data_IF_910500145454
#
_entry.id   IF_910500145454
#
_cell.length_a   1.000
_cell.length_b   1.000
_cell.length_c   1.000
_cell.angle_alpha   90.00
_cell.angle_beta   90.00
_cell.angle_gamma   90.00
#
_symmetry.space_group_name_H-M   'P 1'
#
loop_
_entity.id
_entity.type
_entity.pdbx_description
1 polymer ?
#
# COMPACT_ATOMS: atom_id res chain seq x y z
N UNK A 1 -21.19 11.53 -4.90
CA UNK A 1 -19.56 11.32 -3.47
C UNK A 1 -19.61 9.75 -2.97
N UNK A 2 -20.12 8.64 -3.82
CA UNK A 2 -20.54 7.63 -3.14
C UNK A 2 -19.76 6.24 -4.08
N UNK A 3 -18.75 6.52 -4.75
CA UNK A 3 -18.45 5.48 -5.24
C UNK A 3 -17.30 4.58 -5.38
N UNK A 4 -16.43 5.89 -4.37
CA UNK A 4 -14.46 5.53 -4.23
C UNK A 4 -14.34 4.49 -2.96
N UNK A 5 -15.23 4.72 -1.94
CA UNK A 5 -14.72 3.53 -0.94
C UNK A 5 -13.96 1.88 -0.77
N UNK A 6 -14.80 1.52 -2.46
CA UNK A 6 -14.59 -0.12 -2.68
C UNK A 6 -12.74 -0.20 -3.43
N UNK A 7 -12.47 1.39 -3.93
CA UNK A 7 -11.60 1.27 -4.66
C UNK A 7 -10.01 1.83 -3.14
N UNK A 8 -10.99 2.70 -2.64
CA UNK A 8 -9.49 2.64 -1.17
C UNK A 8 -9.35 1.64 -0.51
N UNK A 9 -10.64 0.63 0.28
CA UNK A 9 -10.26 -0.76 0.76
C UNK A 9 -9.16 -1.61 -0.25
N UNK A 10 -9.73 -1.48 -1.48
CA UNK A 10 -8.95 -3.13 -2.28
C UNK A 10 -6.89 -2.06 -2.64
N UNK A 11 -6.67 -1.06 -2.81
CA UNK A 11 -5.34 -0.51 -2.84
C UNK A 11 -5.20 -0.37 -1.61
N UNK A 12 -5.58 0.13 -0.31
CA UNK A 12 -5.16 -0.13 1.14
C UNK A 12 -4.52 -1.60 1.53
N UNK A 13 -5.74 -2.33 1.64
CA UNK A 13 -5.83 -3.87 1.69
C UNK A 13 -4.65 -4.33 0.82
N UNK A 14 -4.23 -4.15 -0.18
CA UNK A 14 -3.83 -4.84 -1.65
C UNK A 14 -2.33 -4.30 -1.27
N UNK A 15 -2.07 -3.07 -0.68
CA UNK A 15 -0.78 -2.38 -0.13
C UNK A 15 -0.23 -3.19 1.54
N UNK A 16 -0.90 -3.48 2.11
CA UNK A 16 -0.85 -3.95 3.53
C UNK A 16 -0.35 -5.54 3.05
N UNK A 17 -0.88 -6.13 2.34
CA UNK A 17 -0.25 -7.50 1.75
C UNK A 17 0.48 -7.51 1.42
N UNK A 18 0.72 -7.06 0.38
CA UNK A 18 2.14 -6.56 -0.18
C UNK A 18 3.36 -6.53 0.61
N UNK A 19 3.18 -5.42 1.73
CA UNK A 19 4.25 -4.93 2.46
C UNK A 19 4.30 -6.02 3.49
N UNK A 20 2.94 -7.03 3.69
CA UNK A 20 3.58 -8.00 5.00
C UNK A 20 4.56 -9.20 4.33
N UNK A 21 4.41 -9.56 2.89
CA UNK A 21 4.72 -10.15 2.08
C UNK A 21 6.23 -9.59 2.21
N UNK A 22 6.62 -8.83 1.52
CA UNK A 22 7.78 -8.01 1.44
C UNK A 22 8.54 -8.40 2.62
N UNK A 23 8.39 -7.69 3.82
CA UNK A 23 8.67 -7.55 5.51
C UNK A 23 9.17 -8.93 5.85
N UNK A 24 8.40 -9.91 5.16
CA UNK A 24 8.77 -11.62 5.72
C UNK A 24 10.07 -11.38 5.43
N UNK A 25 10.54 -11.22 3.80
CA UNK A 25 11.92 -11.16 3.93
C UNK A 25 12.92 -10.85 4.34
N UNK A 26 12.37 -9.03 4.50
CA UNK A 26 13.42 -8.25 4.65
C UNK A 26 13.22 -8.23 6.35
N UNK A 27 12.94 -8.99 7.11
CA UNK A 27 13.27 -8.76 8.75
C UNK A 27 13.76 -10.27 9.18
N UNK A 28 13.33 -11.25 7.97
CA UNK A 28 13.88 -12.73 8.23
C UNK A 28 13.09 -13.25 9.43
N UNK A 29 11.77 -13.09 9.21
CA UNK A 29 10.64 -13.37 9.50
C UNK A 29 10.31 -15.05 9.46
N UNK A 30 10.85 -15.04 8.33
CA UNK A 30 10.72 -16.62 7.32
C UNK A 30 11.87 -17.58 8.48
N UNK A 31 12.44 -17.29 9.31
CA UNK A 31 13.35 -18.17 10.50
C UNK A 31 12.30 -18.15 11.58
N UNK A 32 10.95 -18.10 11.35
CA UNK A 32 9.92 -18.09 12.63
C UNK A 32 8.91 -18.73 12.41
N UNK A 33 8.35 -19.90 11.87
CA UNK A 33 7.64 -20.57 11.18
C UNK A 33 6.31 -20.46 11.96
N UNK A 34 6.03 -19.98 12.96
CA UNK A 34 4.60 -19.61 13.83
C UNK A 34 4.38 -18.10 13.48
N UNK A 35 5.37 -17.17 13.81
CA UNK A 35 4.91 -15.99 13.36
C UNK A 35 4.72 -15.70 11.73
N UNK A 36 5.85 -16.65 10.63
CA UNK A 36 5.33 -16.87 9.34
C UNK A 36 4.37 -16.72 8.66
N UNK A 37 4.12 -18.01 9.74
CA UNK A 37 2.16 -18.53 9.00
C UNK A 37 1.43 -17.37 9.54
N UNK A 38 1.26 -16.78 10.68
CA UNK A 38 0.77 -15.97 11.38
C UNK A 38 0.65 -14.67 10.09
N UNK A 39 1.59 -13.85 9.88
CA UNK A 39 1.77 -12.92 8.82
C UNK A 39 1.27 -13.54 7.35
N UNK A 40 1.60 -14.81 6.88
CA UNK A 40 1.37 -15.30 5.99
C UNK A 40 -0.40 -15.46 5.95
N UNK A 41 -1.01 -15.77 6.75
CA UNK A 41 -2.54 -15.62 7.13
C UNK A 41 -3.03 -14.51 6.99
N UNK A 42 -2.56 -13.71 7.75
CA UNK A 42 -3.02 -11.91 7.68
C UNK A 42 -2.87 -11.33 6.30
N UNK A 43 -2.11 -11.30 5.65
CA UNK A 43 -1.67 -10.87 4.11
C UNK A 43 -2.86 -11.83 3.51
N UNK A 44 -3.05 -13.16 3.57
CA UNK A 44 -4.11 -13.83 2.58
C UNK A 44 -5.47 -12.77 2.60
N UNK A 45 -5.75 -12.98 4.20
CA UNK A 45 -6.98 -12.64 4.60
C UNK A 45 -7.40 -11.07 4.49
N UNK A 46 -6.23 -10.09 4.63
CA UNK A 46 -6.49 -8.78 3.57
C UNK A 46 -6.36 -8.56 2.85
N UNK A 47 -5.92 -9.25 1.34
CA UNK A 47 -6.15 -9.60 -0.25
C UNK A 47 -7.11 -9.94 -0.75
N UNK A 48 -7.81 -11.24 0.47
CA UNK A 48 -9.15 -11.71 0.47
C UNK A 48 -10.10 -10.15 0.23
N UNK A 49 -10.26 -10.11 1.41
CA UNK A 49 -11.02 -8.34 1.58
C UNK A 49 -10.57 -7.30 0.13
N UNK A 50 -9.95 -7.35 -0.18
CA UNK A 50 -9.29 -6.19 -1.09
C UNK A 50 -9.81 -6.63 -2.27
N UNK A 51 -9.62 -7.72 -2.90
CA UNK A 51 -10.92 -8.67 -3.65
C UNK A 51 -12.06 -8.38 -3.50
N UNK A 52 -12.77 -8.89 -2.87
CA UNK A 52 -13.80 -8.62 -2.39
C UNK A 52 -14.51 -6.88 -2.97
N UNK A 53 -13.47 -6.77 -2.16
CA UNK A 53 -14.10 -4.38 -2.56
C UNK A 53 -13.82 -4.48 -4.15
N UNK A 54 -12.81 -4.52 -4.51
CA UNK A 54 -12.75 -4.46 -6.29
C UNK A 54 -14.06 -5.11 -7.14
N UNK A 55 -14.86 -6.60 -6.26
CA UNK A 55 -15.85 -6.68 -7.36
C UNK A 55 -16.91 -6.18 -6.91
N UNK A 56 -16.97 -5.44 -5.70
CA UNK A 56 -18.41 -4.02 -5.33
C UNK A 56 -18.03 -2.69 -6.64
N UNK A 57 -16.35 -2.63 -7.05
CA UNK A 57 -16.52 -1.62 -7.73
C UNK A 57 -16.83 -1.78 -9.00
N UNK A 58 -16.36 -2.95 -9.57
CA UNK A 58 -17.10 -3.68 -10.62
C UNK A 58 -18.19 -3.58 -11.65
N UNK A 59 -19.40 -2.64 -11.33
CA UNK A 59 -20.46 -2.71 -11.53
C UNK A 59 -21.02 -3.48 -12.60
N UNK A 60 -20.50 -4.45 -12.76
CA UNK A 60 -20.44 -5.68 -14.33
C UNK A 60 -20.23 -7.46 -13.56
N UNK A 61 -20.89 -8.07 -12.68
CA UNK A 61 -20.86 -8.96 -11.96
C UNK A 61 -20.01 -10.34 -13.90
N UNK A 62 -20.89 -10.01 -15.32
CA UNK A 62 -20.13 -10.57 -15.91
C UNK A 62 -19.25 -10.25 -16.90
N UNK A 63 -18.43 -9.68 -16.82
CA UNK A 63 -17.67 -8.43 -18.00
C UNK A 63 -16.12 -8.93 -17.29
N UNK A 64 -16.04 -9.42 -15.95
CA UNK A 64 -14.68 -10.08 -15.41
C UNK A 64 -13.53 -10.56 -16.43
N UNK A 65 -14.15 -11.67 -16.77
CA UNK A 65 -13.17 -12.39 -17.90
C UNK A 65 -12.80 -11.58 -19.24
N UNK A 66 -13.87 -10.68 -19.96
CA UNK A 66 -13.58 -9.94 -20.78
C UNK A 66 -12.43 -8.78 -19.88
N UNK A 67 -12.46 -8.20 -18.95
CA UNK A 67 -11.18 -7.68 -18.32
C UNK A 67 -9.76 -7.56 -18.24
N UNK A 68 -9.96 -8.96 -18.71
CA UNK A 68 -8.20 -9.59 -19.09
C UNK A 68 -7.82 -9.76 -20.67
N UNK A 69 -8.92 -9.21 -21.30
CA UNK A 69 -8.64 -9.30 -23.08
C UNK A 69 -7.53 -8.11 -23.79
N UNK A 70 -7.35 -6.91 -22.46
CA UNK A 70 -6.29 -5.58 -22.64
C UNK A 70 -5.30 -5.64 -21.84
N UNK A 71 -4.51 -7.25 -21.54
CA UNK A 71 -3.57 -7.07 -20.69
C UNK A 71 -2.29 -6.30 -20.95
N UNK A 72 -2.24 -6.41 -22.34
CA UNK A 72 -1.62 -5.38 -23.29
C UNK A 72 -1.40 -4.18 -23.20
N UNK A 73 -2.90 -3.49 -23.19
CA UNK A 73 -2.64 -1.96 -23.20
C UNK A 73 -3.74 -1.86 -22.45
N UNK A 74 -3.88 -1.67 -21.18
CA UNK A 74 -4.56 -1.83 -20.22
C UNK A 74 -4.00 -1.98 -18.71
N UNK A 75 -3.75 -0.82 -17.51
CA UNK A 75 -3.20 -0.97 -16.43
C UNK A 75 -4.27 -1.65 -15.60
N UNK A 76 -5.40 -1.38 -15.84
CA UNK A 76 -6.25 -1.68 -14.86
C UNK A 76 -6.56 -3.52 -15.34
N UNK A 77 -6.34 -3.51 -16.36
CA UNK A 77 -6.07 -5.34 -16.92
C UNK A 77 -5.26 -5.91 -16.20
N UNK A 78 -3.84 -5.18 -16.13
CA UNK A 78 -3.04 -6.16 -15.77
C UNK A 78 -2.74 -5.94 -13.82
N UNK A 79 -3.25 -5.05 -13.42
CA UNK A 79 -3.92 -5.36 -12.07
C UNK A 79 -4.56 -6.22 -11.55
N UNK A 80 -5.82 -6.36 -12.63
CA UNK A 80 -6.45 -7.56 -12.38
C UNK A 80 -5.80 -8.88 -12.08
N UNK A 81 -5.01 -9.26 -13.61
CA UNK A 81 -4.09 -10.22 -13.59
C UNK A 81 -3.47 -10.36 -12.39
N UNK A 82 -2.33 -9.58 -11.79
CA UNK A 82 -1.59 -9.50 -11.05
C UNK A 82 -2.00 -9.61 -9.68
N UNK A 83 -3.10 -8.92 -9.48
CA UNK A 83 -3.59 -9.49 -8.24
C UNK A 83 -4.02 -10.97 -7.97
N UNK A 84 -4.87 -11.34 -9.12
CA UNK A 84 -4.83 -12.74 -9.13
C UNK A 84 -3.65 -13.96 -8.72
N UNK A 85 -2.63 -13.52 -9.42
CA UNK A 85 -1.31 -14.06 -9.34
C UNK A 85 -1.41 -13.98 -7.58
N UNK A 86 -0.73 -12.88 -6.91
CA UNK A 86 -0.51 -12.75 -5.73
C UNK A 86 -1.15 -13.12 -4.83
N UNK A 87 -2.22 -13.36 -5.20
CA UNK A 87 -3.40 -14.31 -4.01
C UNK A 87 -3.14 -15.39 -4.48
N UNK A 88 -3.20 -16.30 -5.54
CA UNK A 88 -2.72 -17.57 -5.39
C UNK A 88 -1.59 -18.10 -5.13
N UNK A 89 -0.45 -17.09 -5.34
CA UNK A 89 1.25 -17.10 -4.86
C UNK A 89 1.01 -17.15 -3.00
N UNK A 90 0.03 -16.36 -2.40
CA UNK A 90 0.03 -16.20 -1.40
C UNK A 90 -0.81 -17.50 -0.72
N UNK A 91 -1.79 -18.13 -1.17
CA UNK A 91 -2.22 -18.90 -0.92
C UNK A 91 -1.78 -19.97 -1.23
N UNK A 92 -0.94 -20.65 -1.74
CA UNK A 92 -0.45 -21.64 -1.92
C UNK A 92 0.84 -21.72 -0.74
N UNK A 93 1.23 -20.52 -0.76
CA UNK A 93 1.87 -20.46 0.34
C UNK A 93 1.91 -20.66 2.12
N UNK A 94 0.72 -19.99 2.06
CA UNK A 94 -0.20 -20.36 3.63
C UNK A 94 -0.54 -22.10 3.51
N UNK A 95 -1.34 -23.15 2.32
CA UNK A 95 -1.26 -23.70 2.45
C UNK A 95 -0.11 -24.81 2.45
N UNK A 96 1.37 -24.70 2.58
CA UNK A 96 2.36 -24.77 2.39
C UNK A 96 2.66 -25.64 1.10
N UNK A 97 2.31 -25.66 -0.24
CA UNK A 97 2.09 -26.06 -0.97
C UNK A 97 3.59 -25.38 -2.05
N UNK A 98 3.67 -24.04 -1.83
CA UNK A 98 4.85 -23.26 -2.05
C UNK A 98 5.94 -23.48 -1.22
N UNK A 99 7.47 -23.83 -0.77
CA UNK A 99 8.07 -23.71 0.07
C UNK A 99 9.00 -22.39 0.52
N UNK A 100 9.16 -22.30 1.72
CA UNK A 100 9.72 -20.89 2.31
C UNK A 100 10.45 -20.59 1.34
N UNK A 101 11.72 -21.22 0.67
CA UNK A 101 12.58 -20.45 -0.46
C UNK A 101 12.02 -19.65 -1.36
N UNK A 102 10.31 -19.87 -1.19
CA UNK A 102 9.68 -18.49 -2.59
C UNK A 102 9.25 -17.96 -1.96
N UNK A 103 9.78 -17.44 -0.40
CA UNK A 103 8.84 -16.33 -0.43
C UNK A 103 9.38 -14.96 -1.15
N UNK A 104 10.50 -14.65 -1.29
CA UNK A 104 11.46 -13.67 -1.95
C UNK A 104 10.33 -13.74 -3.17
N UNK A 105 10.16 -14.75 -4.29
CA UNK A 105 9.04 -14.56 -5.03
C UNK A 105 7.90 -14.22 -4.96
N UNK A 106 7.06 -13.63 -3.96
CA UNK A 106 5.75 -13.74 -3.56
C UNK A 106 5.95 -12.57 -2.93
N UNK A 107 6.71 -12.08 -2.25
CA UNK A 107 6.89 -10.82 -2.08
C UNK A 107 7.32 -9.72 -3.04
N UNK A 108 7.93 -10.07 -4.27
CA UNK A 108 8.15 -9.49 -5.28
C UNK A 108 7.05 -9.21 -6.38
N UNK A 109 6.47 -10.07 -6.36
CA UNK A 109 4.94 -9.94 -7.09
C UNK A 109 4.37 -9.50 -6.44
N UNK A 110 4.25 -8.89 -5.13
CA UNK A 110 3.49 -8.26 -4.12
C UNK A 110 3.80 -6.46 -4.89
N UNK A 111 5.30 -6.21 -4.52
CA UNK A 111 5.89 -4.90 -5.12
C UNK A 111 5.07 -4.58 -6.62
N UNK A 112 5.37 -5.29 -7.50
CA UNK A 112 4.98 -5.79 -8.99
C UNK A 112 3.73 -4.96 -9.32
N UNK A 113 2.82 -5.64 -7.80
CA UNK A 113 1.79 -5.58 -8.07
C UNK A 113 1.21 -4.15 -7.54
N UNK A 114 1.90 -3.37 -6.67
CA UNK A 114 1.73 -2.15 -6.26
C UNK A 114 2.01 -1.44 -6.99
N UNK A 115 2.99 -1.60 -8.24
CA UNK A 115 3.61 -0.86 -8.97
C UNK A 115 2.50 -0.78 -10.19
N UNK A 116 1.95 -1.86 -10.72
CA UNK A 116 0.89 -1.34 -11.32
C UNK A 116 -0.03 -1.05 -11.21
N UNK A 117 -0.72 -1.38 -9.84
CA UNK A 117 -1.71 -0.58 -9.25
C UNK A 117 -1.78 0.87 -9.52
N UNK A 118 -0.52 1.30 -8.85
CA UNK A 118 -0.36 2.74 -8.69
C UNK A 118 0.01 3.61 -10.57
N UNK A 119 0.22 2.60 -11.51
CA UNK A 119 0.13 2.91 -12.89
C UNK A 119 -1.18 3.85 -13.41
N UNK A 120 -2.31 3.04 -12.94
CA UNK A 120 -3.76 3.43 -13.16
C UNK A 120 -3.99 5.22 -12.99
N UNK A 121 -3.23 5.70 -12.13
CA UNK A 121 -2.95 6.74 -11.41
C UNK A 121 -2.04 7.36 -12.69
N UNK A 122 -0.70 7.15 -12.09
CA UNK A 122 0.54 7.74 -13.11
C UNK A 122 0.22 8.13 -13.85
N UNK A 123 -0.18 7.45 -15.37
CA UNK A 123 -0.42 7.51 -16.42
C UNK A 123 -1.91 8.07 -16.71
N UNK A 124 -2.36 8.50 -15.77
CA UNK A 124 -3.51 9.63 -16.07
C UNK A 124 -3.87 11.26 -16.38
N UNK A 125 -3.44 10.91 -18.06
CA UNK A 125 -3.53 12.48 -18.28
C UNK A 125 -4.43 13.18 -18.34
N UNK A 126 -5.95 13.07 -18.20
CA UNK A 126 -6.59 13.96 -17.59
C UNK A 126 -6.71 14.36 -16.27
N UNK A 127 -6.28 13.31 -15.07
CA UNK A 127 -6.03 13.84 -13.93
C UNK A 127 -4.45 14.76 -13.70
N UNK A 128 -4.54 16.15 -13.80
CA UNK A 128 -2.91 16.66 -13.66
C UNK A 128 -2.24 16.06 -12.72
N UNK A 129 -2.92 16.15 -11.60
CA UNK A 129 -2.34 15.63 -10.24
C UNK A 129 -1.68 14.59 -9.96
N UNK A 130 -2.12 13.17 -10.50
CA UNK A 130 -2.31 12.22 -10.80
C UNK A 130 -1.10 11.95 -11.98
N UNK A 131 -1.14 12.44 -13.14
CA UNK A 131 -0.01 11.87 -14.04
C UNK A 131 1.22 12.31 -13.41
N UNK A 132 2.36 11.55 -12.67
CA UNK A 132 3.02 11.84 -11.91
C UNK A 132 3.95 10.77 -10.96
N UNK A 133 5.31 10.59 -10.86
CA UNK A 133 6.00 9.59 -10.20
C UNK A 133 4.63 10.36 -8.77
N UNK A 134 4.61 10.99 -7.68
CA UNK A 134 3.73 10.99 -7.02
C UNK A 134 3.06 9.96 -6.13
N UNK A 135 2.04 9.28 -7.55
CA UNK A 135 1.23 8.15 -7.01
C UNK A 135 1.92 7.03 -6.59
N UNK A 136 3.14 6.65 -7.36
CA UNK A 136 4.26 5.31 -7.31
C UNK A 136 5.01 5.49 -5.94
N UNK A 137 5.19 6.54 -6.16
CA UNK A 137 6.16 6.86 -4.66
C UNK A 137 5.23 6.93 -3.45
N UNK A 138 3.89 7.41 -3.38
CA UNK A 138 2.63 7.09 -2.19
C UNK A 138 2.65 5.74 -2.34
N UNK A 139 2.24 4.63 -2.98
CA UNK A 139 1.43 3.95 -3.19
C UNK A 139 3.05 2.73 -2.61
N UNK A 140 3.70 2.99 -2.83
CA UNK A 140 5.26 2.29 -2.29
C UNK A 140 5.07 2.48 -1.12
N UNK A 141 5.48 3.86 -0.67
CA UNK A 141 5.61 4.24 0.52
C UNK A 141 4.35 3.74 1.75
N UNK A 142 3.08 3.85 1.28
CA UNK A 142 2.16 3.24 2.43
C UNK A 142 2.36 1.46 2.51
N UNK A 143 2.76 0.89 1.33
CA UNK A 143 3.09 -0.84 1.18
C UNK A 143 4.48 -1.09 2.69
N UNK A 144 5.44 -0.66 2.54
CA UNK A 144 6.43 -0.22 3.44
C UNK A 144 5.65 0.10 4.77
N UNK A 145 5.47 1.16 4.95
CA UNK A 145 4.87 1.28 6.07
C UNK A 145 3.96 0.98 6.91
N UNK A 146 2.80 0.17 6.04
CA UNK A 146 1.53 -0.75 6.94
C UNK A 146 2.54 -1.92 6.82
N UNK A 147 3.36 -2.63 6.11
CA UNK A 147 3.90 -4.18 6.15
C UNK A 147 4.97 -4.13 7.11
N UNK A 148 5.63 -2.87 7.53
CA UNK A 148 6.47 -2.64 8.50
C UNK A 148 6.01 -2.98 9.89
N UNK A 149 4.85 -1.79 10.29
CA UNK A 149 4.53 -2.07 11.64
C UNK A 149 3.10 -3.37 11.45
N UNK A 150 2.67 -3.85 10.65
CA UNK A 150 2.19 -4.64 10.39
C UNK A 150 3.12 -5.98 11.32
N UNK A 151 4.26 -6.23 10.55
CA UNK A 151 5.09 -7.41 11.54
C UNK A 151 4.93 -7.44 12.70
N UNK A 152 5.58 -5.82 13.30
CA UNK A 152 6.00 -5.61 14.52
C UNK A 152 4.12 -6.02 15.87
N UNK A 153 2.43 -5.62 14.42
CA UNK A 153 2.18 -5.85 15.55
C UNK A 153 1.20 -7.31 15.56
N UNK A 154 1.88 -8.01 14.52
CA UNK A 154 1.53 -9.80 14.40
C UNK A 154 2.48 -10.27 15.35
N UNK A 155 4.04 -9.82 15.74
CA UNK A 155 5.21 -10.51 16.29
C UNK A 155 5.84 -9.44 16.66
N UNK A 156 5.06 -9.04 18.03
CA UNK A 156 6.03 -7.85 18.75
C UNK A 156 7.42 -8.63 19.44
N UNK A 157 7.63 -9.77 19.88
CA UNK A 157 8.51 -10.49 20.55
C UNK A 157 9.97 -9.93 19.29
N UNK A 158 9.57 -10.38 18.32
CA UNK A 158 10.36 -9.96 17.19
C UNK A 158 11.05 -8.58 16.80
N UNK A 159 10.61 -7.96 18.03
CA UNK A 159 11.50 -6.22 17.96
C UNK A 159 13.29 -6.44 18.55
N UNK A 160 12.78 -8.11 19.43
CA UNK A 160 14.20 -7.84 20.28
C UNK A 160 15.44 -8.64 19.16
N UNK A 161 15.07 -8.73 17.97
CA UNK A 161 15.75 -9.58 17.02
C UNK A 161 16.49 -8.96 16.05
N UNK A 162 17.81 -8.30 16.00
CA UNK A 162 18.36 -6.86 15.04
C UNK A 162 18.05 -7.05 13.57
N UNK A 163 17.94 -8.17 13.08
CA UNK A 163 16.82 -8.04 11.30
C UNK A 163 15.95 -7.71 11.08
N UNK A 164 14.62 -7.89 12.33
CA UNK A 164 13.64 -7.46 12.18
C UNK A 164 14.06 -5.77 12.50
N UNK A 165 14.30 -5.24 13.19
CA UNK A 165 14.66 -3.69 13.79
C UNK A 165 15.29 -3.27 12.31
N UNK A 166 16.16 -3.91 12.20
CA UNK A 166 16.92 -3.45 10.77
C UNK A 166 15.68 -3.06 9.53
N UNK A 167 15.51 -4.40 9.41
CA UNK A 167 14.25 -4.25 7.94
C UNK A 167 12.95 -3.67 8.22
N UNK A 168 12.55 -3.36 9.48
CA UNK A 168 10.98 -2.19 10.06
C UNK A 168 11.43 -1.04 9.58
N UNK A 169 12.83 -0.73 10.53
CA UNK A 169 13.49 0.49 10.16
C UNK A 169 13.33 1.01 8.92
N UNK A 170 14.27 0.20 8.13
CA UNK A 170 14.42 0.58 6.91
C UNK A 170 12.91 0.92 6.38
N UNK A 171 12.02 -0.18 5.99
CA UNK A 171 10.78 0.05 5.54
C UNK A 171 10.02 1.58 6.74
N UNK A 172 10.03 2.01 7.71
CA UNK A 172 9.26 2.85 7.51
C UNK A 172 10.43 4.21 7.49
N UNK A 173 11.39 4.56 7.71
CA UNK A 173 12.62 5.48 6.87
C UNK A 173 12.24 5.42 5.24
N UNK A 174 12.60 4.50 4.93
CA UNK A 174 11.77 4.84 2.62
C UNK A 174 10.54 4.42 2.79
N UNK A 175 9.63 4.04 3.82
CA UNK A 175 8.31 4.56 3.10
C UNK A 175 7.98 6.45 3.44
N UNK A 176 8.44 6.66 4.78
CA UNK A 176 8.30 8.01 4.84
C UNK A 176 8.83 8.84 4.11
N UNK A 177 10.24 8.81 3.38
CA UNK A 177 11.06 9.33 2.22
C UNK A 177 10.17 8.94 0.78
N UNK A 178 9.68 7.85 0.50
CA UNK A 178 8.94 8.00 -0.82
C UNK A 178 7.25 8.96 -0.36
N UNK A 179 6.88 8.90 0.86
CA UNK A 179 5.53 9.78 0.86
C UNK A 179 5.99 11.39 0.87
N UNK A 180 7.21 11.69 1.35
CA UNK A 180 7.43 13.03 0.86
C UNK A 180 8.16 13.95 -0.29
N UNK A 181 7.99 13.07 -0.92
CA UNK A 181 8.36 12.84 -2.48
C UNK A 181 7.43 13.82 -3.34
N UNK A 182 6.34 13.53 -3.29
CA UNK A 182 4.98 14.06 -4.01
C UNK A 182 5.19 15.35 -3.84
N UNK A 183 5.70 16.26 -2.94
CA UNK A 183 5.13 17.97 -2.13
C UNK A 183 6.28 18.06 -3.59
N UNK A 184 7.88 17.39 -3.58
CA UNK A 184 9.10 18.41 -4.29
C UNK A 184 8.44 18.26 -5.74
N UNK A 185 7.84 17.30 -6.27
CA UNK A 185 7.37 17.49 -7.42
C UNK A 185 6.14 18.48 -8.14
N UNK A 186 4.98 18.89 -6.88
CA UNK A 186 4.23 20.19 -6.72
C UNK A 186 4.92 21.56 -7.33
N UNK A 187 5.69 21.36 -6.87
CA UNK A 187 6.59 22.55 -6.60
C UNK A 187 7.35 22.48 -8.29
N UNK A 188 7.69 21.74 -8.61
CA UNK A 188 8.64 22.23 -9.65
C UNK A 188 7.72 21.86 -11.25
N UNK A 189 6.73 20.85 -11.36
CA UNK A 189 6.10 21.18 -12.11
C UNK A 189 4.55 21.92 -12.53
N UNK A 190 4.72 22.01 -11.36
CA UNK A 190 3.43 23.09 -11.51
C UNK A 190 3.49 24.88 -11.66
N UNK A 191 4.88 25.34 -11.82
CA UNK A 191 5.30 26.50 -12.39
C UNK A 191 4.96 26.98 -12.85
N UNK A 192 4.68 26.44 -14.15
CA UNK A 192 4.07 27.29 -15.70
C UNK A 192 2.47 26.91 -15.64
N UNK A 193 1.88 26.72 -14.49
CA UNK A 193 0.43 26.88 -14.98
C UNK A 193 -0.03 27.88 -13.77
N UNK A 194 -1.33 28.34 -14.58
CA UNK A 194 -2.10 29.49 -13.81
C UNK A 194 -1.99 29.54 -11.79
N UNK A 195 -1.60 30.70 -11.16
CA UNK A 195 -1.50 31.11 -10.13
C UNK A 195 -2.46 30.04 -9.19
N UNK A 196 -4.09 30.11 -9.95
CA UNK A 196 -4.93 29.22 -9.44
C UNK A 196 -4.77 27.83 -9.04
N UNK A 197 -4.61 27.49 -10.10
CA UNK A 197 -4.60 25.98 -10.31
C UNK A 197 -3.13 25.56 -9.40
N UNK A 198 -2.24 26.16 -9.59
CA UNK A 198 -0.78 26.07 -8.77
C UNK A 198 -1.60 26.05 -7.23
N UNK A 199 -1.61 27.43 -6.82
CA UNK A 199 -2.85 27.12 -5.42
C UNK A 199 -3.57 25.53 -4.76
N UNK A 200 -4.46 25.82 -6.12
CA UNK A 200 -5.65 24.51 -5.56
C UNK A 200 -5.05 23.54 -5.58
N UNK A 201 -3.91 22.77 -6.36
CA UNK A 201 -2.99 21.51 -6.35
C UNK A 201 -2.52 21.58 -5.51
N UNK A 202 -1.78 22.45 -4.89
CA UNK A 202 -0.32 22.64 -3.67
C UNK A 202 -0.99 22.45 -2.67
N UNK A 203 -2.39 23.07 -2.66
CA UNK A 203 -2.90 22.94 -0.68
C UNK A 203 -3.46 21.13 -1.04
N UNK A 204 -3.76 20.65 -1.69
CA UNK A 204 -4.87 19.23 -2.01
C UNK A 204 -3.43 18.66 -1.59
N UNK A 205 -2.27 18.44 -2.43
CA UNK A 205 -1.12 17.57 -2.34
C UNK A 205 -0.42 17.62 -0.49
N UNK A 206 -0.15 19.19 -0.49
CA UNK A 206 -0.02 19.20 0.65
C UNK A 206 -0.46 18.48 2.45
N UNK A 207 -2.46 18.30 2.24
CA UNK A 207 -3.07 18.50 3.20
C UNK A 207 -3.17 16.48 2.70
N UNK A 208 -2.97 15.96 1.69
CA UNK A 208 -2.79 14.44 1.37
C UNK A 208 -1.55 14.16 2.22
N UNK A 209 -0.66 14.36 2.18
CA UNK A 209 1.13 14.17 2.49
C UNK A 209 1.06 14.76 3.78
N UNK A 210 1.13 15.87 4.43
CA UNK A 210 0.30 15.96 5.50
C UNK A 210 -0.45 15.06 6.93
N UNK A 211 -1.12 14.76 6.07
CA UNK A 211 -2.45 13.69 6.55
C UNK A 211 -1.10 12.47 7.20
N UNK A 212 -1.05 11.94 5.79
CA UNK A 212 -0.31 10.62 5.67
C UNK A 212 0.72 10.83 6.39
N UNK A 213 1.89 11.76 6.76
CA UNK A 213 2.91 11.97 7.25
C UNK A 213 2.41 11.89 8.92
N UNK A 214 1.76 12.59 9.30
CA UNK A 214 1.11 12.26 10.68
C UNK A 214 0.62 11.46 11.13
N UNK A 215 -0.16 11.03 10.55
CA UNK A 215 -0.85 9.48 11.35
C UNK A 215 0.50 8.21 10.97
N UNK A 216 1.41 8.31 10.07
CA UNK A 216 2.49 7.72 9.56
C UNK A 216 3.47 7.83 11.18
N UNK A 217 4.10 8.77 11.58
CA UNK A 217 5.01 9.15 12.84
C UNK A 217 4.24 8.76 13.77
N UNK A 218 2.91 9.22 13.84
CA UNK A 218 2.38 8.89 15.46
C UNK A 218 2.29 7.65 15.60
N UNK A 219 2.18 6.90 14.47
CA UNK A 219 1.79 4.93 14.78
C UNK A 219 3.13 4.38 14.58
N UNK A 220 4.30 5.37 13.93
CA UNK A 220 5.48 4.05 13.77
C UNK A 220 6.26 4.83 15.49
N UNK A 221 6.20 5.82 16.09
CA UNK A 221 6.49 6.04 17.30
C UNK A 221 5.70 5.26 18.37
N UNK A 222 4.39 4.69 18.50
CA UNK A 222 3.61 4.43 19.03
C UNK A 222 4.05 2.41 18.81
N UNK A 223 4.01 2.09 17.89
CA UNK A 223 4.51 0.85 17.49
C UNK A 223 5.77 0.56 18.12
N UNK A 224 6.75 1.34 18.02
CA UNK A 224 8.08 1.57 18.20
C UNK A 224 8.08 1.54 19.57
N UNK A 225 7.58 2.45 20.53
CA UNK A 225 6.98 2.19 21.93
C UNK A 225 6.49 0.63 22.56
N UNK A 226 5.85 0.66 21.92
CA UNK A 226 5.01 -0.85 22.61
C UNK A 226 5.82 -1.85 22.12
N UNK A 227 7.27 -1.70 22.04
CA UNK A 227 7.96 -3.01 21.62
C UNK A 227 9.56 -3.21 22.38
N UNK A 228 9.53 -4.21 23.50
CA UNK A 228 8.90 -5.21 23.69
C UNK A 228 7.99 -4.82 25.26
N UNK A 229 6.73 -5.57 25.57
CA UNK A 229 6.45 -5.52 26.59
C UNK A 229 4.81 -4.91 26.65
N UNK A 230 4.50 -4.29 25.67
CA UNK A 230 3.18 -3.18 25.15
C UNK A 230 2.77 -3.76 23.88
N UNK A 231 2.15 -5.38 23.66
CA UNK A 231 1.27 -5.67 22.70
C UNK A 231 0.16 -4.61 22.20
N UNK A 232 -0.27 -4.03 22.92
CA UNK A 232 -1.66 -3.08 22.34
C UNK A 232 -1.07 -2.24 22.16
N UNK A 233 -0.23 -1.31 22.71
CA UNK A 233 0.49 -0.31 21.90
C UNK A 233 0.81 -0.69 20.70
N UNK A 234 1.83 -2.03 20.04
CA UNK A 234 2.38 -1.61 18.70
C UNK A 234 1.14 -1.98 18.00
N UNK A 235 -0.14 -2.58 18.40
CA UNK A 235 -1.39 -2.97 17.58
C UNK A 235 -2.01 -1.59 17.39
N UNK A 236 -2.13 -0.60 18.04
CA UNK A 236 -2.65 0.49 18.36
C UNK A 236 -2.42 1.30 17.22
N UNK A 237 -0.49 1.57 17.49
CA UNK A 237 -0.04 2.36 16.09
C UNK A 237 0.10 2.04 15.15
N UNK A 238 -0.08 0.22 14.96
CA UNK A 238 -0.60 -0.18 13.02
C UNK A 238 -1.99 0.41 12.85
N UNK A 239 -3.08 0.04 14.19
CA UNK A 239 -4.05 0.40 13.51
C UNK A 239 -4.72 2.47 13.14
N UNK A 240 -3.15 3.51 13.90
CA UNK A 240 -3.54 4.60 13.28
C UNK A 240 -3.20 5.04 12.08
N UNK A 241 -1.80 3.78 11.46
CA UNK A 241 -1.31 3.76 10.26
C UNK A 241 -2.57 3.41 9.73
N UNK A 242 -3.24 2.20 9.94
CA UNK A 242 -4.17 1.85 8.64
C UNK A 242 -5.02 2.99 8.56
N UNK A 243 -5.26 3.68 9.74
CA UNK A 243 -6.60 4.84 9.29
C UNK A 243 -6.13 5.81 8.62
N UNK A 244 -4.60 5.90 9.04
CA UNK A 244 -3.59 7.29 8.05
C UNK A 244 -3.71 6.95 6.91
N UNK A 245 -3.40 5.44 6.36
CA UNK A 245 -3.82 5.10 4.91
C UNK A 245 -4.99 5.43 4.34
N UNK A 246 -6.29 5.09 4.94
CA UNK A 246 -7.20 4.49 4.28
C UNK A 246 -7.55 6.51 4.49
N UNK A 247 -7.57 7.18 5.08
CA UNK A 247 -8.16 8.87 5.30
C UNK A 247 -7.16 9.31 4.09
N UNK A 248 -5.80 9.07 3.75
CA UNK A 248 -5.07 9.57 2.93
C UNK A 248 -5.46 9.25 1.31
N UNK A 249 -5.96 7.93 1.51
CA UNK A 249 -6.19 7.18 0.68
C UNK A 249 -7.75 7.96 -0.12
N UNK A 250 -8.99 8.47 0.86
CA UNK A 250 -9.78 9.21 0.71
C UNK A 250 -9.45 10.45 -0.14
N UNK A 251 -8.53 11.50 0.58
CA UNK A 251 -8.16 12.43 0.40
C UNK A 251 -7.42 12.39 -1.32
N UNK A 252 -6.41 11.58 -1.50
CA UNK A 252 -5.83 11.31 -3.06
C UNK A 252 -7.51 11.36 -3.95
N UNK A 253 -8.56 10.27 -3.81
CA UNK A 253 -9.54 10.55 -4.58
C UNK A 253 -10.10 11.48 -4.45
N UNK A 254 -10.89 12.39 -3.44
CA UNK A 254 -11.23 13.87 -3.17
C UNK A 254 -10.43 15.06 -3.83
N UNK A 255 -9.51 14.58 -3.82
CA UNK A 255 -8.23 15.68 -4.49
C UNK A 255 -8.42 15.66 -6.29
N UNK A 256 -9.53 14.58 -6.59
CA UNK A 256 -9.44 14.76 -8.33
C UNK A 256 -10.21 15.90 -9.05
N UNK A 257 -9.49 16.56 -9.85
CA UNK A 257 -9.44 17.41 -10.53
C UNK A 257 -9.57 17.29 -11.69
N UNK A 258 -10.64 16.87 -12.60
CA UNK A 258 -10.27 16.26 -14.01
C UNK A 258 -10.35 17.55 -15.03
N UNK A 259 -9.50 17.65 -15.85
CA UNK A 259 -9.68 18.83 -16.91
C UNK A 259 -10.92 18.33 -18.18
N UNK A 260 -11.65 19.06 -18.43
CA UNK A 260 -12.58 19.27 -19.26
C UNK A 260 -13.33 18.56 -19.05
N UNK A 261 -14.73 18.74 -17.90
CA UNK A 261 -15.64 18.45 -17.49
C UNK A 261 -17.11 19.59 -17.52
#
# INVERSE_FOLDING_TARGET
>A
MTYEYPLVFFTVLGQLAAGIALLICLTGLQKHPAEERRAWIVSLATLAVAGVSAFFHLQSFGATPFALSNVGSSWLSREILLGAIFFVLIALRVWNVLKAGTNWLVGIVGVIFVLVMSQIYAQNAVAPLWHSWGPILSFLGTMLLLGGTAVLALAPDAWERPAVVAGVSSALVGGLFALSMPIFWVGGVLSPLNPVLLGTFATATICVTLTQMTCFAAGGVLTAFGVPGKRMLAQIGFVIILVGAVVGRMLFYAANIRLGG
#
